data_IF_855713684837
#
_entry.id   IF_855713684837
#
_cell.length_a   1.000
_cell.length_b   1.000
_cell.length_c   1.000
_cell.angle_alpha   90.00
_cell.angle_beta   90.00
_cell.angle_gamma   90.00
#
_symmetry.space_group_name_H-M   'P 1'
#
loop_
_entity.id
_entity.type
_entity.pdbx_description
1 polymer ?
2 non-polymer ?
3 non-polymer ?
4 non-polymer ?
5 non-polymer ?
6 water ?
#
# COMPACT_ATOMS: atom_id res chain seq x y z
N UNK A 3 -14.07 -12.88 13.39
CA UNK A 3 -14.56 -11.61 13.93
C UNK A 3 -14.02 -10.38 13.18
N UNK A 4 -12.83 -10.56 12.59
CA UNK A 4 -12.02 -9.55 11.86
C UNK A 4 -10.87 -9.02 12.71
N UNK A 5 -9.66 -9.48 12.39
CA UNK A 5 -8.44 -8.98 13.00
C UNK A 5 -7.65 -8.30 11.92
N UNK A 6 -6.84 -7.32 12.31
CA UNK A 6 -5.96 -6.64 11.38
C UNK A 6 -4.52 -6.70 11.87
N UNK A 7 -3.67 -7.31 11.05
CA UNK A 7 -2.25 -7.40 11.34
C UNK A 7 -1.52 -6.44 10.43
N UNK A 8 -0.57 -5.69 10.99
CA UNK A 8 0.30 -4.87 10.19
C UNK A 8 1.60 -5.63 9.95
N UNK A 9 1.94 -5.81 8.68
CA UNK A 9 3.20 -6.43 8.31
C UNK A 9 4.23 -5.33 8.14
N UNK A 10 5.14 -5.24 9.09
CA UNK A 10 6.20 -4.27 9.10
C UNK A 10 7.18 -4.61 7.97
N UNK A 11 7.36 -3.68 7.04
CA UNK A 11 8.22 -3.93 5.89
C UNK A 11 9.49 -3.10 5.84
N UNK A 12 10.00 -2.70 7.00
CA UNK A 12 11.24 -1.94 7.04
C UNK A 12 11.04 -0.48 6.66
N UNK A 13 12.08 0.14 6.12
CA UNK A 13 12.04 1.59 5.94
C UNK A 13 12.76 2.09 4.69
N UNK A 14 12.51 3.36 4.35
CA UNK A 14 13.08 4.00 3.18
C UNK A 14 13.42 5.45 3.49
N UNK A 15 14.18 6.11 2.62
CA UNK A 15 14.56 7.50 2.85
C UNK A 15 14.20 8.42 1.69
N UNK A 16 13.48 9.49 2.01
CA UNK A 16 13.16 10.53 1.04
C UNK A 16 13.63 11.85 1.59
N UNK A 17 13.78 12.84 0.72
CA UNK A 17 13.99 14.19 1.22
C UNK A 17 12.68 14.71 1.79
N UNK A 18 12.77 15.65 2.73
CA UNK A 18 11.58 16.26 3.31
C UNK A 18 10.70 16.95 2.30
N UNK A 19 11.29 17.42 1.20
CA UNK A 19 10.52 18.07 0.15
C UNK A 19 9.70 17.07 -0.68
N UNK A 20 10.09 15.80 -0.64
CA UNK A 20 9.31 14.74 -1.26
C UNK A 20 8.07 14.45 -0.45
N UNK A 21 8.29 14.30 0.86
CA UNK A 21 7.22 13.95 1.79
C UNK A 21 6.23 15.10 1.92
N UNK A 22 6.75 16.32 1.92
CA UNK A 22 5.94 17.52 2.05
C UNK A 22 6.14 18.44 0.86
N UNK A 23 5.30 18.24 -0.16
CA UNK A 23 5.38 18.96 -1.41
C UNK A 23 5.57 20.45 -1.23
N UNK A 24 6.75 20.94 -1.63
CA UNK A 24 7.10 22.36 -1.57
C UNK A 24 7.31 22.95 -0.17
N UNK A 25 6.59 22.40 0.80
CA UNK A 25 6.65 22.86 2.19
C UNK A 25 7.91 22.41 2.92
N UNK A 26 8.19 21.11 2.86
CA UNK A 26 9.34 20.53 3.55
C UNK A 26 9.22 20.57 5.06
N UNK A 27 10.31 20.95 5.75
CA UNK A 27 11.61 21.37 5.19
C UNK A 27 12.44 20.22 4.64
N UNK A 28 13.60 20.55 4.09
CA UNK A 28 14.44 19.56 3.44
C UNK A 28 15.28 18.76 4.42
N UNK A 29 16.18 17.94 3.88
CA UNK A 29 16.99 17.06 4.68
C UNK A 29 16.40 15.66 4.66
N UNK A 30 17.26 14.66 4.82
CA UNK A 30 16.81 13.26 4.77
C UNK A 30 15.76 12.96 5.81
N UNK A 31 14.77 12.17 5.42
CA UNK A 31 13.77 11.68 6.35
C UNK A 31 13.54 10.20 6.09
N UNK A 32 13.65 9.41 7.15
CA UNK A 32 13.39 7.97 7.06
C UNK A 32 11.97 7.70 7.49
N UNK A 33 11.27 6.86 6.73
CA UNK A 33 9.88 6.53 7.02
C UNK A 33 9.69 5.02 6.86
N UNK A 34 8.73 4.45 7.58
CA UNK A 34 8.43 3.02 7.50
C UNK A 34 7.58 2.68 6.28
N UNK A 35 7.61 1.41 5.87
CA UNK A 35 6.68 0.92 4.86
C UNK A 35 6.02 -0.31 5.45
N UNK A 36 4.71 -0.43 5.27
CA UNK A 36 4.01 -1.62 5.77
C UNK A 36 2.85 -2.05 4.87
N UNK A 37 2.34 -3.24 5.17
CA UNK A 37 1.23 -3.82 4.44
C UNK A 37 0.13 -4.16 5.43
N UNK A 38 -1.07 -4.43 4.94
CA UNK A 38 -2.21 -4.66 5.82
C UNK A 38 -2.83 -6.03 5.63
N UNK A 39 -2.67 -6.89 6.62
CA UNK A 39 -3.29 -8.20 6.59
C UNK A 39 -4.60 -8.19 7.33
N UNK A 40 -5.68 -8.47 6.62
CA UNK A 40 -7.00 -8.59 7.23
C UNK A 40 -7.38 -10.06 7.27
N UNK A 41 -7.50 -10.60 8.48
CA UNK A 41 -8.07 -11.93 8.65
C UNK A 41 -9.55 -11.75 8.93
N UNK A 42 -10.36 -12.26 8.02
CA UNK A 42 -11.78 -11.94 7.92
C UNK A 42 -12.54 -13.23 7.66
N UNK A 43 -13.82 -13.26 8.01
CA UNK A 43 -14.65 -14.45 7.83
C UNK A 43 -14.79 -14.85 6.36
N UNK A 44 -14.43 -13.93 5.46
CA UNK A 44 -14.56 -14.20 4.03
C UNK A 44 -13.20 -14.51 3.39
N UNK A 45 -12.15 -14.53 4.21
CA UNK A 45 -10.82 -14.92 3.75
C UNK A 45 -9.72 -14.05 4.31
N UNK A 46 -8.47 -14.36 3.94
CA UNK A 46 -7.33 -13.52 4.30
C UNK A 46 -6.98 -12.56 3.17
N UNK A 47 -7.12 -11.27 3.45
CA UNK A 47 -6.87 -10.22 2.47
C UNK A 47 -5.59 -9.50 2.82
N UNK A 48 -4.70 -9.36 1.83
CA UNK A 48 -3.49 -8.57 1.99
C UNK A 48 -3.58 -7.29 1.17
N UNK A 49 -3.48 -6.15 1.83
CA UNK A 49 -3.58 -4.88 1.13
C UNK A 49 -2.15 -4.33 1.00
N UNK A 50 -1.64 -4.27 -0.22
CA UNK A 50 -0.25 -3.88 -0.50
C UNK A 50 0.74 -4.92 -0.01
N UNK A 51 1.96 -4.85 -0.54
CA UNK A 51 2.95 -5.88 -0.29
C UNK A 51 4.37 -5.33 -0.11
N UNK A 52 4.47 -4.07 0.27
CA UNK A 52 5.75 -3.47 0.61
C UNK A 52 6.67 -3.25 -0.57
N UNK A 53 7.96 -3.07 -0.28
CA UNK A 53 8.95 -2.88 -1.32
C UNK A 53 9.90 -4.07 -1.40
N UNK A 54 10.38 -4.37 -2.60
CA UNK A 54 11.38 -5.42 -2.79
C UNK A 54 12.77 -4.84 -2.59
N UNK A 55 13.53 -5.42 -1.67
CA UNK A 55 14.83 -4.87 -1.29
C UNK A 55 15.84 -4.82 -2.43
N UNK A 56 15.90 -5.86 -3.25
CA UNK A 56 16.86 -5.86 -4.35
C UNK A 56 16.50 -4.78 -5.36
N UNK A 57 15.20 -4.66 -5.65
CA UNK A 57 14.72 -3.61 -6.56
C UNK A 57 15.16 -2.23 -6.11
N UNK A 58 14.97 -1.92 -4.83
CA UNK A 58 15.33 -0.60 -4.35
C UNK A 58 16.84 -0.38 -4.39
N UNK A 59 17.61 -1.36 -3.94
CA UNK A 59 19.07 -1.23 -3.93
C UNK A 59 19.64 -1.04 -5.32
N UNK A 60 18.96 -1.59 -6.32
CA UNK A 60 19.40 -1.46 -7.70
C UNK A 60 18.98 -0.13 -8.31
N UNK A 61 17.71 0.22 -8.12
CA UNK A 61 17.13 1.35 -8.82
C UNK A 61 17.03 2.61 -7.98
N UNK A 62 16.77 2.45 -6.67
CA UNK A 62 16.67 3.62 -5.80
C UNK A 62 17.54 3.57 -4.55
N UNK A 63 18.86 3.29 -4.71
CA UNK A 63 19.73 3.10 -3.53
C UNK A 63 19.86 4.38 -2.71
N UNK A 64 19.55 5.50 -3.34
CA UNK A 64 19.52 6.79 -2.65
C UNK A 64 18.39 6.85 -1.61
N UNK A 65 17.45 5.92 -1.68
CA UNK A 65 16.41 5.83 -0.65
C UNK A 65 16.88 4.99 0.53
N UNK A 66 18.11 4.48 0.42
CA UNK A 66 18.81 3.79 1.51
C UNK A 66 17.91 2.82 2.28
N UNK A 67 17.47 1.74 1.62
CA UNK A 67 16.54 0.83 2.30
C UNK A 67 17.19 0.10 3.47
N UNK A 68 16.44 0.00 4.57
CA UNK A 68 16.80 -0.88 5.66
C UNK A 68 15.62 -1.79 5.88
N UNK A 69 15.81 -3.08 5.61
CA UNK A 69 14.76 -4.07 5.72
C UNK A 69 15.34 -5.41 6.14
N UNK A 70 15.06 -5.82 7.37
CA UNK A 70 15.53 -7.10 7.87
C UNK A 70 14.66 -8.23 7.31
N UNK A 71 15.13 -9.47 7.41
CA UNK A 71 14.48 -10.59 6.75
C UNK A 71 13.10 -10.93 7.34
N UNK A 72 12.80 -10.44 8.53
CA UNK A 72 11.45 -10.64 9.05
C UNK A 72 10.52 -9.55 8.52
N UNK A 73 11.08 -8.63 7.75
CA UNK A 73 10.30 -7.52 7.19
C UNK A 73 10.11 -7.59 5.68
N UNK A 74 10.39 -8.74 5.09
CA UNK A 74 9.90 -9.04 3.76
C UNK A 74 8.50 -9.56 3.98
N UNK A 75 7.70 -9.66 2.91
CA UNK A 75 6.36 -10.21 3.04
C UNK A 75 6.33 -11.65 3.59
N UNK A 76 7.11 -12.57 2.97
CA UNK A 76 7.11 -13.94 3.52
C UNK A 76 7.66 -14.00 4.94
N UNK A 77 8.63 -13.16 5.25
CA UNK A 77 9.17 -13.06 6.60
C UNK A 77 8.15 -12.57 7.62
N UNK A 78 7.46 -11.49 7.30
CA UNK A 78 6.45 -10.92 8.21
C UNK A 78 5.26 -11.84 8.42
N UNK A 79 4.84 -12.52 7.35
CA UNK A 79 3.81 -13.54 7.48
C UNK A 79 4.34 -14.70 8.32
N UNK A 80 5.64 -14.95 8.19
CA UNK A 80 6.31 -15.99 8.96
C UNK A 80 6.07 -15.85 10.45
N UNK A 81 6.06 -14.62 10.95
CA UNK A 81 5.85 -14.36 12.37
C UNK A 81 4.43 -14.69 12.84
N UNK A 82 3.57 -15.04 11.89
CA UNK A 82 2.18 -15.38 12.23
C UNK A 82 1.88 -16.85 11.94
N UNK A 83 2.92 -17.61 11.61
CA UNK A 83 2.72 -19.00 11.21
C UNK A 83 1.99 -19.08 9.89
N UNK A 84 2.23 -18.09 9.03
CA UNK A 84 1.56 -18.03 7.74
C UNK A 84 2.58 -18.02 6.60
N UNK A 85 2.10 -18.44 5.43
CA UNK A 85 2.88 -18.38 4.21
C UNK A 85 2.07 -17.60 3.20
N UNK A 86 2.73 -17.03 2.17
CA UNK A 86 2.04 -16.28 1.10
C UNK A 86 0.85 -17.04 0.56
N UNK A 87 0.97 -18.36 0.54
CA UNK A 87 -0.09 -19.25 0.04
C UNK A 87 -1.39 -19.17 0.84
N UNK A 88 -1.31 -18.75 2.10
CA UNK A 88 -2.50 -18.68 2.96
C UNK A 88 -3.36 -17.44 2.70
N UNK A 89 -2.86 -16.55 1.84
CA UNK A 89 -3.59 -15.33 1.51
C UNK A 89 -4.52 -15.57 0.33
N UNK A 90 -5.78 -15.22 0.47
CA UNK A 90 -6.76 -15.48 -0.59
C UNK A 90 -6.86 -14.35 -1.61
N UNK A 91 -6.73 -13.10 -1.15
CA UNK A 91 -6.84 -11.95 -2.02
C UNK A 91 -5.78 -10.91 -1.73
N UNK A 92 -5.07 -10.49 -2.78
CA UNK A 92 -4.15 -9.39 -2.68
C UNK A 92 -4.75 -8.16 -3.34
N UNK A 93 -4.90 -7.09 -2.55
CA UNK A 93 -5.38 -5.81 -3.05
C UNK A 93 -4.22 -4.82 -3.11
N UNK A 94 -4.06 -4.15 -4.25
CA UNK A 94 -3.07 -3.09 -4.32
C UNK A 94 -3.70 -1.71 -4.36
N UNK A 95 -3.34 -0.87 -3.40
CA UNK A 95 -3.78 0.52 -3.40
C UNK A 95 -3.38 1.23 -4.69
N UNK A 96 -2.17 0.93 -5.17
CA UNK A 96 -1.66 1.49 -6.41
C UNK A 96 -0.34 0.77 -6.67
N UNK A 97 0.28 0.97 -7.84
CA UNK A 97 1.48 0.21 -8.18
C UNK A 97 2.80 0.95 -8.08
N UNK A 98 2.89 1.92 -7.18
CA UNK A 98 4.20 2.42 -6.80
C UNK A 98 4.97 1.26 -6.18
N UNK A 99 6.29 1.26 -6.40
CA UNK A 99 7.16 0.12 -6.05
C UNK A 99 7.12 -0.30 -4.58
N UNK A 100 6.93 0.66 -3.67
CA UNK A 100 6.89 0.33 -2.25
C UNK A 100 5.54 -0.19 -1.80
N UNK A 101 4.62 -0.40 -2.74
CA UNK A 101 3.32 -0.96 -2.39
C UNK A 101 2.98 -2.24 -3.17
N UNK A 102 3.88 -2.68 -4.03
CA UNK A 102 3.65 -3.91 -4.79
C UNK A 102 4.90 -4.77 -4.93
N UNK A 103 5.90 -4.52 -4.10
CA UNK A 103 7.15 -5.28 -4.12
C UNK A 103 7.01 -6.77 -3.86
N UNK A 104 5.96 -7.16 -3.14
CA UNK A 104 5.79 -8.56 -2.75
C UNK A 104 4.71 -9.34 -3.48
N UNK A 105 4.06 -8.70 -4.45
CA UNK A 105 3.02 -9.34 -5.25
C UNK A 105 3.48 -10.63 -5.93
N UNK A 106 4.77 -10.68 -6.25
CA UNK A 106 5.37 -11.80 -6.98
C UNK A 106 5.22 -13.13 -6.24
N UNK A 107 4.97 -13.07 -4.94
CA UNK A 107 4.86 -14.28 -4.13
C UNK A 107 3.44 -14.81 -4.05
N UNK A 108 2.51 -14.19 -4.76
CA UNK A 108 1.12 -14.59 -4.65
C UNK A 108 0.42 -15.01 -5.95
N UNK A 109 1.06 -15.90 -6.76
CA UNK A 109 0.44 -16.25 -8.04
C UNK A 109 -0.95 -16.84 -7.87
N UNK A 110 -1.15 -17.52 -6.75
CA UNK A 110 -2.36 -18.24 -6.38
C UNK A 110 -3.54 -17.34 -6.03
N UNK A 111 -3.23 -16.18 -5.46
CA UNK A 111 -4.27 -15.32 -4.91
C UNK A 111 -5.03 -14.58 -5.99
N UNK A 112 -6.27 -14.20 -5.69
CA UNK A 112 -7.01 -13.30 -6.54
C UNK A 112 -6.42 -11.89 -6.34
N UNK A 113 -6.20 -11.19 -7.45
CA UNK A 113 -5.68 -9.82 -7.35
C UNK A 113 -6.73 -8.79 -7.71
N UNK A 114 -6.68 -7.68 -6.98
CA UNK A 114 -7.62 -6.58 -7.18
C UNK A 114 -6.87 -5.27 -7.16
N UNK A 115 -7.16 -4.42 -8.15
CA UNK A 115 -6.67 -3.06 -8.14
C UNK A 115 -7.66 -2.19 -8.91
N UNK A 116 -7.44 -0.88 -8.89
CA UNK A 116 -8.25 0.04 -9.67
C UNK A 116 -8.04 -0.20 -11.17
N UNK A 117 -9.12 -0.12 -11.92
CA UNK A 117 -9.07 -0.42 -13.36
C UNK A 117 -7.99 0.36 -14.12
N UNK A 118 -7.62 1.55 -13.67
CA UNK A 118 -6.63 2.37 -14.39
C UNK A 118 -5.16 2.09 -14.03
N UNK A 119 -4.92 1.32 -12.98
CA UNK A 119 -3.55 1.22 -12.44
C UNK A 119 -2.61 0.34 -13.28
N UNK A 120 -3.08 -0.81 -13.72
CA UNK A 120 -2.25 -1.64 -14.61
C UNK A 120 -1.91 -0.93 -15.94
N UNK A 121 -2.92 -0.31 -16.61
CA UNK A 121 -2.58 0.54 -17.76
C UNK A 121 -1.58 1.66 -17.43
N UNK A 122 -1.70 2.26 -16.24
CA UNK A 122 -0.77 3.30 -15.84
C UNK A 122 0.64 2.75 -15.70
N UNK A 123 0.74 1.56 -15.12
CA UNK A 123 2.04 0.91 -14.90
C UNK A 123 2.71 0.56 -16.23
N UNK A 124 1.92 0.10 -17.19
CA UNK A 124 2.42 -0.21 -18.53
C UNK A 124 2.96 1.02 -19.23
N UNK A 125 2.33 2.16 -18.98
CA UNK A 125 2.58 3.36 -19.76
C UNK A 125 2.35 4.63 -18.95
N UNK A 126 3.25 4.91 -17.99
CA UNK A 126 3.03 6.02 -17.07
C UNK A 126 3.49 7.34 -17.65
N UNK A 127 3.12 8.43 -16.98
CA UNK A 127 3.64 9.74 -17.31
C UNK A 127 5.15 9.68 -17.18
N UNK A 128 5.86 10.53 -17.94
CA UNK A 128 7.34 10.54 -17.85
C UNK A 128 7.86 10.83 -16.44
N UNK A 129 7.03 11.46 -15.61
CA UNK A 129 7.47 11.76 -14.26
C UNK A 129 7.04 10.67 -13.27
N UNK A 130 6.47 9.58 -13.81
CA UNK A 130 5.98 8.48 -12.98
C UNK A 130 6.80 7.20 -13.10
N UNK A 131 7.73 7.16 -14.04
CA UNK A 131 8.53 5.97 -14.33
C UNK A 131 9.18 5.37 -13.08
N UNK A 132 9.65 6.25 -12.21
CA UNK A 132 10.38 5.84 -11.01
C UNK A 132 9.45 5.27 -9.96
N UNK A 133 8.27 5.86 -9.81
CA UNK A 133 7.24 5.32 -8.94
C UNK A 133 6.80 3.95 -9.41
N UNK A 134 6.50 3.86 -10.70
CA UNK A 134 6.17 2.58 -11.30
C UNK A 134 7.41 1.90 -11.86
N UNK A 135 8.36 1.57 -10.99
CA UNK A 135 9.64 1.03 -11.43
C UNK A 135 9.79 -0.49 -11.21
N UNK A 136 8.93 -1.06 -10.37
CA UNK A 136 8.93 -2.49 -10.11
C UNK A 136 7.73 -3.14 -10.78
N UNK A 137 7.97 -3.79 -11.91
CA UNK A 137 6.87 -4.38 -12.68
C UNK A 137 6.66 -5.87 -12.41
N UNK A 138 7.34 -6.41 -11.41
CA UNK A 138 7.26 -7.83 -11.09
C UNK A 138 5.87 -8.27 -10.63
N UNK A 139 4.98 -7.31 -10.40
CA UNK A 139 3.62 -7.63 -9.98
C UNK A 139 2.75 -8.10 -11.14
N UNK A 140 3.22 -7.88 -12.36
CA UNK A 140 2.39 -8.09 -13.54
C UNK A 140 3.24 -8.48 -14.75
N UNK A 141 3.03 -9.68 -15.27
CA UNK A 141 3.76 -10.14 -16.45
C UNK A 141 3.49 -9.18 -17.61
N UNK A 142 2.24 -8.76 -17.73
CA UNK A 142 1.86 -7.83 -18.78
C UNK A 142 2.56 -6.48 -18.69
N UNK A 143 2.55 -5.89 -17.50
CA UNK A 143 3.15 -4.58 -17.33
C UNK A 143 4.65 -4.66 -17.55
N UNK A 144 5.25 -5.77 -17.13
CA UNK A 144 6.67 -5.99 -17.29
C UNK A 144 7.07 -6.03 -18.76
N UNK A 145 6.22 -6.67 -19.57
CA UNK A 145 6.42 -6.76 -21.00
C UNK A 145 6.38 -5.36 -21.63
N UNK A 146 5.29 -4.64 -21.38
CA UNK A 146 5.08 -3.32 -21.94
C UNK A 146 6.22 -2.37 -21.63
N UNK A 147 6.80 -2.50 -20.43
CA UNK A 147 7.87 -1.62 -19.99
C UNK A 147 9.25 -2.21 -20.26
N UNK A 148 9.28 -3.38 -20.90
CA UNK A 148 10.53 -4.05 -21.22
C UNK A 148 11.35 -4.39 -20.00
N UNK A 149 10.68 -4.86 -18.95
CA UNK A 149 11.37 -5.16 -17.70
C UNK A 149 11.07 -6.58 -17.26
N UNK A 150 10.91 -7.47 -18.24
CA UNK A 150 10.65 -8.89 -17.96
C UNK A 150 11.75 -9.53 -17.12
N UNK A 151 12.92 -8.91 -17.09
CA UNK A 151 14.01 -9.37 -16.23
C UNK A 151 13.67 -9.24 -14.72
N UNK A 152 12.56 -8.58 -14.41
CA UNK A 152 12.13 -8.44 -13.02
C UNK A 152 11.21 -9.57 -12.61
N UNK A 153 10.70 -10.30 -13.59
CA UNK A 153 9.70 -11.32 -13.30
C UNK A 153 10.32 -12.50 -12.58
N UNK A 154 9.69 -12.90 -11.49
CA UNK A 154 10.09 -14.07 -10.75
C UNK A 154 9.65 -15.28 -11.56
N UNK A 155 10.53 -16.26 -11.70
CA UNK A 155 10.25 -17.52 -12.38
C UNK A 155 8.89 -18.07 -11.95
N UNK A 156 8.03 -18.33 -12.93
CA UNK A 156 6.71 -18.86 -12.63
C UNK A 156 5.62 -17.80 -12.65
N UNK A 157 6.02 -16.54 -12.70
CA UNK A 157 5.05 -15.48 -12.92
C UNK A 157 4.68 -15.49 -14.39
N UNK A 158 3.40 -15.71 -14.66
CA UNK A 158 2.88 -15.65 -16.01
C UNK A 158 1.81 -14.58 -16.04
N UNK A 159 1.30 -14.27 -17.23
CA UNK A 159 0.16 -13.38 -17.35
C UNK A 159 -1.05 -13.97 -16.64
N UNK A 160 -1.12 -15.30 -16.66
CA UNK A 160 -2.25 -16.02 -16.07
C UNK A 160 -2.33 -15.87 -14.55
N UNK A 161 -1.18 -15.94 -13.87
CA UNK A 161 -1.19 -15.84 -12.42
C UNK A 161 -0.91 -14.44 -11.90
N UNK A 162 -1.02 -13.45 -12.77
CA UNK A 162 -0.86 -12.05 -12.36
C UNK A 162 -1.81 -11.13 -13.10
N UNK A 163 -3.06 -11.59 -13.26
CA UNK A 163 -4.13 -10.75 -13.79
C UNK A 163 -4.92 -10.13 -12.64
N UNK A 164 -5.24 -8.84 -12.77
CA UNK A 164 -6.00 -8.15 -11.75
C UNK A 164 -7.45 -8.00 -12.16
N UNK A 165 -8.33 -7.98 -11.17
CA UNK A 165 -9.70 -7.58 -11.42
C UNK A 165 -9.76 -6.08 -11.16
N UNK A 166 -10.03 -5.32 -12.21
CA UNK A 166 -10.07 -3.87 -12.11
C UNK A 166 -11.37 -3.42 -11.49
N UNK A 167 -11.28 -2.49 -10.54
CA UNK A 167 -12.46 -1.90 -9.94
C UNK A 167 -12.46 -0.38 -10.09
N UNK A 168 -13.50 0.25 -9.57
CA UNK A 168 -13.71 1.68 -9.74
C UNK A 168 -14.69 2.17 -8.68
N UNK A 169 -14.51 3.39 -8.22
CA UNK A 169 -15.34 3.95 -7.15
C UNK A 169 -15.12 3.26 -5.81
N UNK A 170 -15.84 3.70 -4.78
CA UNK A 170 -15.79 3.07 -3.47
C UNK A 170 -16.39 1.67 -3.52
N UNK A 171 -15.70 0.69 -2.94
CA UNK A 171 -16.19 -0.70 -2.96
C UNK A 171 -15.99 -1.46 -1.64
N UNK A 172 -16.94 -2.36 -1.36
CA UNK A 172 -16.81 -3.29 -0.25
C UNK A 172 -15.95 -4.47 -0.68
N UNK A 173 -14.78 -4.58 -0.08
CA UNK A 173 -13.91 -5.73 -0.29
C UNK A 173 -14.60 -6.96 0.30
N UNK A 174 -15.14 -6.77 1.50
CA UNK A 174 -15.81 -7.81 2.27
C UNK A 174 -16.66 -7.06 3.28
N UNK A 175 -17.39 -7.76 4.14
CA UNK A 175 -18.25 -7.07 5.10
C UNK A 175 -17.40 -6.29 6.12
N UNK A 176 -17.70 -5.01 6.25
CA UNK A 176 -16.98 -4.13 7.16
C UNK A 176 -15.67 -3.65 6.60
N UNK A 177 -15.40 -3.99 5.34
CA UNK A 177 -14.14 -3.62 4.69
C UNK A 177 -14.37 -2.88 3.38
N UNK A 178 -14.10 -1.58 3.38
CA UNK A 178 -14.28 -0.76 2.18
C UNK A 178 -12.95 -0.22 1.63
N UNK A 179 -12.81 -0.32 0.31
CA UNK A 179 -11.76 0.40 -0.39
C UNK A 179 -12.32 1.77 -0.74
N UNK A 180 -11.68 2.82 -0.23
CA UNK A 180 -12.15 4.19 -0.46
C UNK A 180 -11.34 4.85 -1.57
N UNK A 181 -12.01 5.27 -2.63
CA UNK A 181 -11.32 5.87 -3.76
C UNK A 181 -10.66 7.20 -3.40
N UNK A 182 -9.34 7.27 -3.56
CA UNK A 182 -8.61 8.47 -3.21
C UNK A 182 -7.56 8.88 -4.25
N UNK A 183 -7.98 9.14 -5.50
CA UNK A 183 -7.02 9.44 -6.57
C UNK A 183 -6.32 10.78 -6.37
N UNK A 184 -5.31 11.05 -7.21
CA UNK A 184 -4.50 12.23 -7.10
C UNK A 184 -3.02 11.87 -6.99
N UNK A 185 -2.65 11.23 -5.88
CA UNK A 185 -1.31 10.70 -5.69
C UNK A 185 -0.95 9.75 -6.83
N UNK A 186 -1.92 8.91 -7.19
CA UNK A 186 -1.85 8.13 -8.41
C UNK A 186 -3.24 8.08 -9.04
N UNK A 187 -3.29 7.70 -10.31
CA UNK A 187 -4.53 7.70 -11.09
C UNK A 187 -5.68 6.90 -10.43
N UNK A 188 -5.34 5.77 -9.83
CA UNK A 188 -6.35 4.90 -9.24
C UNK A 188 -6.11 4.54 -7.78
N UNK A 189 -5.50 5.47 -7.05
CA UNK A 189 -5.16 5.22 -5.65
C UNK A 189 -6.36 4.96 -4.74
N UNK A 190 -6.27 3.89 -3.95
CA UNK A 190 -7.29 3.57 -2.95
C UNK A 190 -6.75 3.69 -1.53
N UNK A 191 -7.59 4.17 -0.63
CA UNK A 191 -7.37 4.05 0.80
C UNK A 191 -8.28 2.94 1.34
N UNK A 192 -8.12 2.58 2.62
CA UNK A 192 -8.83 1.45 3.20
C UNK A 192 -9.57 1.78 4.49
N UNK A 193 -10.81 1.33 4.60
CA UNK A 193 -11.55 1.47 5.84
C UNK A 193 -11.95 0.10 6.39
N UNK A 194 -11.50 -0.22 7.60
CA UNK A 194 -11.89 -1.48 8.22
C UNK A 194 -12.74 -1.27 9.47
N UNK A 195 -13.92 -1.88 9.49
CA UNK A 195 -14.81 -1.84 10.65
C UNK A 195 -14.68 -3.12 11.50
N UNK A 196 -14.81 -2.95 12.81
CA UNK A 196 -14.71 -4.06 13.76
C UNK A 196 -15.98 -4.09 14.63
N UNK A 197 -16.14 -5.12 15.49
CA UNK A 197 -17.36 -5.10 16.32
C UNK A 197 -17.20 -4.53 17.74
N UNK A 198 -15.97 -4.32 18.22
CA UNK A 198 -15.77 -3.81 19.57
C UNK A 198 -14.63 -2.80 19.67
N UNK A 199 -14.35 -2.12 18.56
CA UNK A 199 -13.40 -1.03 18.57
C UNK A 199 -13.74 -0.13 17.40
N UNK A 200 -13.30 1.11 17.44
CA UNK A 200 -13.65 2.05 16.39
C UNK A 200 -12.94 1.71 15.08
N UNK A 201 -13.66 1.88 13.94
CA UNK A 201 -13.15 1.65 12.58
C UNK A 201 -11.74 2.20 12.38
N UNK A 202 -10.99 1.61 11.47
CA UNK A 202 -9.67 2.14 11.15
C UNK A 202 -9.64 2.62 9.70
N UNK A 203 -9.23 3.88 9.53
CA UNK A 203 -9.08 4.46 8.20
C UNK A 203 -7.62 4.51 7.83
N UNK A 204 -7.19 3.56 7.00
CA UNK A 204 -5.84 3.54 6.48
C UNK A 204 -5.76 4.45 5.26
N UNK A 205 -4.95 5.50 5.35
CA UNK A 205 -4.87 6.51 4.31
C UNK A 205 -4.06 6.06 3.10
N UNK A 206 -3.18 5.09 3.35
CA UNK A 206 -2.10 4.73 2.43
C UNK A 206 -1.45 6.01 1.90
N UNK A 207 -1.29 6.13 0.58
CA UNK A 207 -0.52 7.26 0.07
C UNK A 207 -1.33 8.53 -0.18
N UNK A 208 -2.61 8.52 0.19
CA UNK A 208 -3.42 9.73 0.13
C UNK A 208 -2.99 10.71 1.21
N UNK A 209 -2.46 10.17 2.30
CA UNK A 209 -1.86 10.98 3.37
C UNK A 209 -0.68 10.25 4.00
N UNK A 210 0.53 10.72 3.70
CA UNK A 210 1.75 10.08 4.19
C UNK A 210 1.86 10.12 5.71
N UNK A 211 1.49 11.25 6.28
CA UNK A 211 1.60 11.48 7.71
C UNK A 211 0.41 12.23 8.26
N UNK A 212 0.31 12.27 9.58
CA UNK A 212 -0.68 13.06 10.29
C UNK A 212 -0.52 14.53 9.90
N UNK A 213 0.72 14.98 9.83
CA UNK A 213 1.05 16.36 9.44
C UNK A 213 0.52 16.69 8.04
N UNK A 214 0.60 15.71 7.14
CA UNK A 214 0.10 15.87 5.77
C UNK A 214 -1.39 16.19 5.79
N UNK A 215 -2.15 15.33 6.45
CA UNK A 215 -3.59 15.47 6.52
C UNK A 215 -3.99 16.76 7.24
N UNK A 216 -3.29 17.09 8.31
CA UNK A 216 -3.59 18.27 9.10
C UNK A 216 -3.49 19.57 8.29
N UNK A 217 -2.52 19.64 7.39
CA UNK A 217 -2.27 20.87 6.65
C UNK A 217 -2.62 20.77 5.19
N UNK A 218 -3.29 19.69 4.80
CA UNK A 218 -3.60 19.41 3.39
C UNK A 218 -2.34 19.51 2.51
N UNK A 219 -1.21 19.09 3.06
CA UNK A 219 0.04 19.09 2.30
C UNK A 219 0.35 17.68 1.81
N UNK A 220 0.08 17.40 0.55
CA UNK A 220 0.26 16.05 0.01
C UNK A 220 1.73 15.78 -0.28
N UNK A 221 2.05 14.54 -0.65
CA UNK A 221 3.39 14.20 -1.05
C UNK A 221 3.69 14.82 -2.40
N UNK A 222 4.97 14.98 -2.72
CA UNK A 222 5.40 15.60 -3.97
C UNK A 222 5.25 14.63 -5.14
N UNK A 223 5.09 13.36 -4.81
CA UNK A 223 4.74 12.36 -5.81
C UNK A 223 3.24 12.36 -5.99
N UNK A 224 2.79 12.85 -7.15
CA UNK A 224 1.38 12.83 -7.51
C UNK A 224 1.23 12.96 -9.01
N UNK A 225 0.09 12.56 -9.53
CA UNK A 225 -0.23 12.80 -10.93
C UNK A 225 -1.18 13.99 -11.06
N UNK A 226 -1.93 14.27 -10.00
CA UNK A 226 -2.94 15.33 -10.04
C UNK A 226 -3.13 15.94 -8.65
N UNK A 227 -2.51 17.10 -8.40
CA UNK A 227 -2.52 17.64 -7.04
C UNK A 227 -3.87 18.25 -6.62
N UNK A 228 -4.74 18.61 -7.58
CA UNK A 228 -6.07 19.08 -7.21
C UNK A 228 -6.87 17.88 -6.67
N UNK A 229 -6.88 16.80 -7.44
CA UNK A 229 -7.46 15.55 -6.99
C UNK A 229 -6.87 15.12 -5.63
N UNK A 230 -5.55 15.26 -5.50
CA UNK A 230 -4.86 14.87 -4.29
C UNK A 230 -5.43 15.55 -3.05
N UNK A 231 -5.68 16.85 -3.17
CA UNK A 231 -6.25 17.64 -2.08
C UNK A 231 -7.70 17.26 -1.79
N UNK A 232 -8.52 17.10 -2.85
CA UNK A 232 -9.89 16.62 -2.68
C UNK A 232 -9.93 15.28 -1.94
N UNK A 233 -8.96 14.42 -2.22
CA UNK A 233 -8.92 13.09 -1.60
C UNK A 233 -8.58 13.18 -0.12
N UNK A 234 -7.78 14.16 0.25
CA UNK A 234 -7.53 14.45 1.65
C UNK A 234 -8.80 14.95 2.33
N UNK A 235 -9.48 15.90 1.70
CA UNK A 235 -10.77 16.36 2.22
C UNK A 235 -11.73 15.19 2.42
N UNK A 236 -11.77 14.28 1.43
CA UNK A 236 -12.67 13.14 1.48
C UNK A 236 -12.31 12.20 2.63
N UNK A 237 -11.02 12.00 2.86
CA UNK A 237 -10.54 11.14 3.94
C UNK A 237 -10.77 11.75 5.33
N UNK A 238 -10.64 13.07 5.45
CA UNK A 238 -10.92 13.76 6.71
C UNK A 238 -12.39 13.65 7.11
N UNK A 239 -13.28 13.84 6.14
CA UNK A 239 -14.71 13.79 6.40
C UNK A 239 -15.17 12.38 6.70
N UNK A 240 -14.57 11.41 5.99
CA UNK A 240 -14.87 9.99 6.18
C UNK A 240 -14.59 9.60 7.62
N UNK A 241 -13.43 10.01 8.11
CA UNK A 241 -12.99 9.71 9.46
C UNK A 241 -13.95 10.30 10.48
N UNK A 242 -14.34 11.56 10.26
CA UNK A 242 -15.31 12.24 11.13
C UNK A 242 -16.68 11.56 11.13
N UNK A 243 -17.23 11.34 9.94
CA UNK A 243 -18.58 10.79 9.82
C UNK A 243 -18.66 9.35 10.31
N UNK A 244 -17.52 8.66 10.30
CA UNK A 244 -17.41 7.37 10.97
C UNK A 244 -16.70 7.67 12.28
N UNK A 245 -16.17 6.67 12.95
CA UNK A 245 -15.50 6.93 14.22
C UNK A 245 -14.01 6.80 14.07
N UNK A 246 -13.56 6.75 12.82
CA UNK A 246 -12.29 6.13 12.49
C UNK A 246 -11.02 6.71 13.08
N UNK A 247 -10.18 5.80 13.56
CA UNK A 247 -8.80 6.01 13.92
C UNK A 247 -8.04 6.06 12.60
N UNK A 248 -7.38 7.18 12.33
CA UNK A 248 -6.61 7.34 11.10
C UNK A 248 -5.24 6.73 11.28
N UNK A 249 -4.89 5.79 10.41
CA UNK A 249 -3.54 5.24 10.43
C UNK A 249 -2.82 5.57 9.13
N UNK A 250 -1.63 6.14 9.27
CA UNK A 250 -0.94 6.72 8.12
C UNK A 250 0.14 5.80 7.57
N UNK A 251 0.45 5.96 6.30
CA UNK A 251 1.30 5.02 5.58
C UNK A 251 2.79 5.12 5.92
N UNK A 252 3.28 6.36 6.06
CA UNK A 252 4.72 6.59 6.12
C UNK A 252 5.08 7.63 7.17
N UNK A 253 4.65 7.38 8.41
CA UNK A 253 4.76 8.36 9.48
C UNK A 253 5.53 7.73 10.62
N UNK A 254 6.83 7.96 10.64
CA UNK A 254 7.73 7.28 11.56
C UNK A 254 7.32 7.46 13.03
N UNK A 255 7.09 8.69 13.43
CA UNK A 255 6.74 8.97 14.82
C UNK A 255 5.39 8.35 15.22
N UNK A 256 4.42 8.34 14.29
CA UNK A 256 3.16 7.64 14.54
C UNK A 256 3.28 6.12 14.43
N UNK A 257 4.19 5.65 13.59
CA UNK A 257 4.34 4.21 13.34
C UNK A 257 4.78 3.48 14.60
N UNK A 258 5.62 4.14 15.39
CA UNK A 258 6.14 3.57 16.64
C UNK A 258 5.05 3.13 17.62
N UNK A 259 3.85 3.68 17.44
CA UNK A 259 2.73 3.37 18.31
C UNK A 259 1.81 2.36 17.66
N UNK A 260 2.16 1.89 16.47
CA UNK A 260 1.33 0.93 15.75
C UNK A 260 1.70 -0.50 16.12
N UNK A 261 0.70 -1.37 16.18
CA UNK A 261 0.93 -2.79 16.45
C UNK A 261 1.43 -3.50 15.19
N UNK A 262 2.61 -4.12 15.29
CA UNK A 262 3.14 -4.94 14.21
C UNK A 262 3.45 -6.36 14.71
N UNK A 263 3.80 -7.24 13.80
CA UNK A 263 4.11 -8.61 14.16
C UNK A 263 2.92 -9.36 14.74
N UNK A 264 3.14 -10.01 15.88
CA UNK A 264 2.11 -10.85 16.49
C UNK A 264 0.97 -10.04 17.12
N UNK A 265 1.20 -8.75 17.32
CA UNK A 265 0.14 -7.89 17.83
C UNK A 265 -0.83 -7.49 16.73
N UNK A 266 -2.11 -7.39 17.07
CA UNK A 266 -3.13 -7.12 16.09
C UNK A 266 -4.20 -6.18 16.62
N UNK A 267 -4.98 -5.61 15.72
CA UNK A 267 -6.13 -4.79 16.10
C UNK A 267 -7.39 -5.62 15.95
N UNK A 268 -8.36 -5.38 16.84
CA UNK A 268 -9.62 -6.10 16.79
C UNK A 268 -9.76 -7.22 17.80
N UNK A 269 -9.11 -7.08 18.95
CA UNK A 269 -9.21 -8.08 20.02
C UNK A 269 -10.66 -8.31 20.44
N UNK A 270 -10.96 -9.52 20.89
CA UNK A 270 -12.23 -9.78 21.54
C UNK A 270 -12.27 -9.05 22.87
N UNK A 271 -13.35 -8.34 23.13
CA UNK A 271 -13.51 -7.72 24.44
C UNK A 271 -14.36 -8.60 25.34
N UNK A 272 -13.71 -9.20 26.34
CA UNK A 272 -14.32 -10.21 27.20
C UNK A 272 -15.53 -9.66 27.95
X LIG B 1 3.85 4.80 -0.26
X LIG C 1 2.71 5.95 -3.85
X LIG D 1 9.10 6.16 -1.88
X LIG D 1 8.94 6.61 -3.20
X LIG D 1 10.00 6.87 -3.97
X LIG D 1 9.80 7.31 -5.28
X LIG D 1 8.57 7.49 -5.75
X LIG D 1 8.12 7.90 -6.93
X LIG D 1 8.88 8.25 -7.81
X LIG D 1 6.76 7.95 -7.00
X LIG D 1 6.33 7.50 -5.71
X LIG D 1 7.50 7.25 -4.98
X LIG D 1 7.69 6.82 -3.74
X LIG D 1 6.60 6.57 -2.96
X LIG E 1 14.52 -1.88 9.35
X LIG E 1 13.60 -1.17 10.10
X LIG E 1 13.35 0.13 9.87
X LIG E 1 12.38 0.75 10.68
X LIG E 1 11.77 0.07 11.65
X LIG E 1 10.85 0.41 12.54
X LIG E 1 10.47 1.57 12.65
X LIG E 1 10.45 -0.59 13.36
X LIG E 1 11.25 -1.70 12.92
X LIG E 1 12.03 -1.22 11.87
X LIG E 1 12.93 -1.82 11.10
X LIG E 1 13.19 -3.14 11.33
X LIG F 1 -6.84 -3.92 -13.63
X LIG F 1 -6.07 -2.76 -13.85
X LIG F 1 -7.22 -4.62 -14.94
X LIG F 1 -6.34 -4.23 -15.97
X LIG F 1 -8.62 -4.20 -15.33
X LIG F 1 -8.59 -2.83 -15.62
X LIG G 1 -1.98 -5.46 -26.04
X LIG G 1 -1.44 -6.53 -26.79
X LIG G 1 -1.71 -5.69 -24.56
X LIG G 1 -2.00 -4.53 -23.81
X LIG G 1 -2.59 -6.82 -24.07
X LIG G 1 -1.83 -7.69 -23.27
X LIG H 1 8.70 10.35 8.00
X LIG H 1 8.07 9.26 8.64
X LIG H 1 7.77 11.56 8.06
X LIG H 1 6.68 11.21 8.88
X LIG H 1 8.50 12.74 8.70
X LIG H 1 7.56 13.69 9.14
X LIG I 1 11.81 -6.50 -8.72
X LIG I 1 11.10 -6.95 -7.55
X LIG I 1 13.11 -7.28 -8.85
X LIG I 1 12.88 -8.64 -8.44
X LIG J 1 13.56 9.45 10.98
X LIG J 1 12.19 9.76 10.66
X LIG J 1 14.51 10.20 10.05
X LIG J 1 14.92 11.45 10.62
X LIG K 1 2.18 9.39 -21.42
X LIG K 1 3.61 9.33 -21.30
X LIG K 1 1.57 8.48 -20.35
X LIG K 1 0.24 8.14 -20.71
#
# INVERSE_FOLDING_TARGET
>A
MSDTKVYLLDGGSLVLDGYHVFWNRGPGGEVRFPVYSILIEHAEGRFLIDTGYDYDHVMKVLPFEKPIQEKHQTIPGALGLLGLEPRDIDVVVNSHFHFDHCGGNKYFPHAKKICHRSEVPQACNPQPFEHLGYSDLSFSAEAAEARGATAQLLEGTTRANSTFEGIDGDVDLARGVKLISTPGHSIGHYSLLVEFPRRKPILFTIDAAYTQKSLETLCQAAFHIDPVAGVNSMRKVKKLAEDHGAELMYSHDMDNFKTYRTGTQFYGHHHHHH
>B hetero
1 ZN ZN
>C hetero
1 ZN ZN
>D hetero
1 5PN CAA CAI NAF CAD CAK CAH OAB OAG CAE CAL CAJ OAC
>E hetero
1 5PN CAA CAI NAF CAD CAK CAH OAB OAG CAE CAL CAJ OAC
>F hetero
1 GOL C1 O1 C2 O2 C3 O3
>G hetero
1 GOL C1 O1 C2 O2 C3 O3
>H hetero
1 GOL C1 O1 C2 O2 C3 O3
>I hetero
1 EDO C1 O1 C2 O2
>J hetero
1 EDO C1 O1 C2 O2
>K hetero
1 EDO C1 O1 C2 O2
#
